data_IF_477597125659
#
_entry.id   IF_477597125659
#
_cell.length_a   1.000
_cell.length_b   1.000
_cell.length_c   1.000
_cell.angle_alpha   90.00
_cell.angle_beta   90.00
_cell.angle_gamma   90.00
#
_symmetry.space_group_name_H-M   'P 1'
#
loop_
_entity.id
_entity.type
_entity.pdbx_description
1 polymer ?
#
# COMPACT_ATOMS: atom_id res chain seq x y z
N UNK A 1 6.31 1.56 -11.14
CA UNK A 1 6.07 1.75 -10.04
C UNK A 1 7.13 2.49 -8.93
N UNK A 2 6.29 3.59 -8.35
CA UNK A 2 7.65 4.44 -7.30
C UNK A 2 6.82 4.38 -5.89
N UNK A 3 7.55 3.90 -5.26
CA UNK A 3 7.29 3.76 -3.92
C UNK A 3 8.10 5.51 -3.30
N UNK A 4 7.35 6.26 -2.15
CA UNK A 4 8.25 6.86 -1.54
C UNK A 4 8.47 6.35 -0.09
N UNK A 5 9.48 6.69 0.39
CA UNK A 5 9.73 5.72 1.48
C UNK A 5 10.09 7.00 2.44
N UNK A 6 10.09 6.95 3.87
CA UNK A 6 10.33 8.02 4.68
C UNK A 6 10.97 7.67 5.96
N UNK A 7 12.23 8.07 6.50
CA UNK A 7 12.92 7.57 7.54
C UNK A 7 14.33 8.61 7.68
N UNK A 8 14.21 8.81 9.19
CA UNK A 8 15.29 9.64 9.47
C UNK A 8 16.65 9.19 8.77
N UNK A 9 17.49 9.84 8.31
CA UNK A 9 18.74 8.99 8.08
C UNK A 9 19.78 9.03 8.49
N UNK A 10 19.68 9.55 9.41
CA UNK A 10 20.60 9.92 10.98
C UNK A 10 21.06 8.96 11.34
N UNK A 11 19.67 8.09 11.77
CA UNK A 11 19.98 7.16 12.46
C UNK A 11 20.22 5.46 12.55
N UNK A 12 20.97 5.25 10.13
CA UNK A 12 21.33 4.45 10.06
C UNK A 12 22.55 3.97 10.44
N UNK A 13 23.35 4.75 11.44
CA UNK A 13 24.31 4.93 12.04
C UNK A 13 25.01 4.46 13.50
N UNK A 14 23.62 3.74 13.92
CA UNK A 14 24.31 3.17 15.70
C UNK A 14 23.92 2.04 15.58
N UNK A 15 24.78 1.21 15.31
CA UNK A 15 24.59 -0.27 14.98
C UNK A 15 24.96 -1.20 16.05
N UNK A 16 24.14 0.14 17.63
CA UNK A 16 24.55 -0.94 18.64
C UNK A 16 22.69 -0.80 20.14
N UNK A 17 22.03 -1.00 19.72
CA UNK A 17 20.41 -0.96 19.41
C UNK A 17 19.66 -1.15 18.44
N UNK A 18 19.28 -2.52 18.60
CA UNK A 18 18.35 -2.64 17.38
C UNK A 18 16.79 -2.29 18.07
N UNK A 19 16.98 -0.62 17.58
CA UNK A 19 15.46 -0.87 17.85
C UNK A 19 14.69 -0.88 16.54
N UNK A 20 13.83 -1.72 16.39
CA UNK A 20 13.02 -1.83 15.46
C UNK A 20 11.76 -1.00 14.95
N UNK A 21 12.57 -0.75 14.09
CA UNK A 21 11.38 0.61 13.56
C UNK A 21 10.74 -0.18 12.78
N UNK A 22 9.47 -0.15 13.42
CA UNK A 22 7.85 -0.72 12.47
C UNK A 22 7.65 -0.36 10.88
N UNK A 23 7.81 -1.37 10.17
CA UNK A 23 7.60 -0.66 9.05
C UNK A 23 6.18 -0.85 8.58
N UNK A 24 5.54 0.64 7.96
CA UNK A 24 4.52 0.73 7.80
C UNK A 24 4.03 0.98 6.35
N UNK A 25 2.79 1.26 5.94
CA UNK A 25 2.39 1.34 4.29
C UNK A 25 1.03 1.58 4.22
N UNK A 26 0.95 2.30 3.18
CA UNK A 26 -0.51 2.96 2.57
C UNK A 26 0.09 2.35 1.56
N UNK A 27 -1.40 1.89 0.53
CA UNK A 27 -1.89 1.91 -1.05
C UNK A 27 -2.73 2.24 -1.26
N UNK A 28 -2.69 2.96 -2.38
CA UNK A 28 -4.15 3.56 -2.95
C UNK A 28 -4.13 3.51 -4.62
N UNK A 29 -4.73 3.81 -4.79
CA UNK A 29 -5.62 3.75 -6.31
C UNK A 29 -5.10 2.47 -6.66
N UNK A 30 -5.79 1.39 -6.41
CA UNK A 30 -6.08 0.19 -6.77
C UNK A 30 -6.74 0.12 -8.08
N UNK A 31 -7.71 0.89 -7.70
CA UNK A 31 -8.45 0.77 -8.76
C UNK A 31 -8.18 2.23 -9.68
N UNK A 32 -7.87 2.33 -10.89
CA UNK A 32 -7.44 3.48 -11.58
C UNK A 32 -8.34 4.67 -11.28
N UNK A 33 -9.43 4.62 -11.47
CA UNK A 33 -11.22 5.61 -11.09
C UNK A 33 -11.19 6.22 -9.91
N UNK A 34 -10.34 5.26 -8.31
CA UNK A 34 -10.72 5.41 -7.48
C UNK A 34 -9.10 6.57 -7.06
N UNK A 35 -9.80 8.01 -7.68
CA UNK A 35 -8.40 8.52 -7.47
C UNK A 35 -8.57 9.12 -6.31
N UNK A 36 -9.10 9.46 -5.52
CA UNK A 36 -8.96 10.31 -3.88
C UNK A 36 -8.09 9.82 -3.22
N UNK A 37 -7.44 8.30 -3.12
CA UNK A 37 -6.93 7.72 -2.25
C UNK A 37 -5.17 8.19 -2.81
N UNK A 38 -4.92 8.58 -3.79
CA UNK A 38 -3.75 8.79 -4.55
C UNK A 38 -3.24 9.87 -4.23
N UNK A 39 -4.39 11.08 -4.42
CA UNK A 39 -4.01 12.40 -4.26
C UNK A 39 -3.76 12.84 -2.53
N UNK A 40 -4.70 12.14 -1.65
CA UNK A 40 -4.55 12.13 -0.05
C UNK A 40 -3.26 11.62 0.20
N UNK A 41 -2.38 10.37 -0.56
CA UNK A 41 -0.86 9.99 -0.30
C UNK A 41 0.10 10.84 -0.73
N UNK A 42 -0.33 11.58 -1.80
CA UNK A 42 0.68 12.92 -1.77
C UNK A 42 0.35 13.93 -1.62
N UNK A 43 -0.40 14.43 -0.96
CA UNK A 43 -0.46 15.40 0.05
C UNK A 43 0.03 15.06 1.73
N UNK A 44 -0.04 13.60 1.96
CA UNK A 44 0.38 13.42 3.12
C UNK A 44 1.94 13.03 3.20
N UNK A 45 2.37 12.70 2.30
CA UNK A 45 3.60 12.92 1.58
C UNK A 45 4.48 14.24 2.15
N UNK A 46 3.60 15.56 1.33
CA UNK A 46 4.23 16.56 1.11
C UNK A 46 4.17 17.23 2.75
N UNK A 47 3.28 16.84 3.40
CA UNK A 47 2.81 17.42 4.60
C UNK A 47 3.76 16.53 5.63
N UNK A 48 3.88 15.96 5.83
CA UNK A 48 5.08 14.71 6.67
C UNK A 48 6.75 15.30 6.29
N UNK A 49 6.44 16.14 5.43
CA UNK A 49 8.06 16.54 4.70
C UNK A 49 7.99 18.10 5.04
N UNK A 50 6.93 18.70 5.11
CA UNK A 50 6.91 20.14 5.55
C UNK A 50 7.24 20.16 6.50
N UNK A 51 6.46 19.47 8.06
CA UNK A 51 6.25 19.33 9.52
C UNK A 51 7.10 19.63 10.27
N UNK A 52 7.90 17.94 9.45
CA UNK A 52 8.99 17.30 9.67
C UNK A 52 10.58 18.66 9.89
N UNK A 53 10.46 18.96 8.80
CA UNK A 53 11.59 20.55 8.43
C UNK A 53 11.12 21.53 9.07
N UNK A 54 9.57 21.54 9.39
CA UNK A 54 8.84 22.90 10.50
C UNK A 54 9.58 22.49 11.92
N UNK A 55 9.69 21.25 12.78
CA UNK A 55 10.24 21.09 13.76
C UNK A 55 9.45 20.39 14.65
N UNK A 56 8.11 20.33 13.86
CA UNK A 56 6.82 19.32 14.43
C UNK A 56 6.94 18.44 15.31
N UNK A 57 6.67 18.74 16.77
CA UNK A 57 7.24 17.36 18.05
C UNK A 57 6.49 15.71 17.27
N UNK A 58 5.45 15.97 16.69
CA UNK A 58 4.47 15.06 16.36
C UNK A 58 4.89 14.12 15.43
N UNK A 59 5.37 14.70 14.08
CA UNK A 59 5.58 14.55 13.07
C UNK A 59 7.07 14.39 13.04
N UNK A 60 7.71 14.77 13.45
CA UNK A 60 9.10 14.36 14.18
C UNK A 60 9.50 13.05 14.53
N UNK A 61 8.34 12.58 15.67
CA UNK A 61 8.92 11.74 16.66
C UNK A 61 7.74 10.18 15.75
N UNK A 62 7.04 10.67 14.90
CA UNK A 62 6.22 9.82 14.18
C UNK A 62 7.27 8.98 13.18
N UNK A 63 7.79 10.28 11.87
CA UNK A 63 9.20 9.71 11.09
C UNK A 63 10.33 8.99 11.56
N UNK A 64 10.83 9.62 13.23
CA UNK A 64 11.52 8.82 13.78
C UNK A 64 11.73 7.60 14.26
N UNK A 65 10.26 7.29 14.63
CA UNK A 65 9.70 6.03 15.43
C UNK A 65 9.30 5.26 14.33
N UNK A 66 9.24 5.11 13.12
CA UNK A 66 8.56 4.49 11.95
C UNK A 66 9.36 4.20 10.56
N UNK A 67 8.84 3.12 10.04
CA UNK A 67 9.44 3.24 8.64
C UNK A 67 8.27 3.43 7.18
N UNK A 68 7.65 4.42 7.02
CA UNK A 68 6.65 4.64 6.19
C UNK A 68 6.99 4.71 5.04
N UNK A 69 5.84 3.49 4.27
CA UNK A 69 5.81 3.35 2.98
C UNK A 69 4.75 3.98 2.29
N UNK A 70 4.81 4.69 1.46
CA UNK A 70 3.74 5.45 0.33
C UNK A 70 3.51 4.59 -1.30
N UNK A 71 2.76 4.31 -1.27
CA UNK A 71 2.21 3.76 -2.72
C UNK A 71 1.04 4.63 -2.93
N UNK A 72 1.20 5.59 -3.74
CA UNK A 72 -0.20 6.92 -4.21
C UNK A 72 -1.01 5.81 -5.22
N UNK A 73 0.25 5.12 -6.04
CA UNK A 73 -0.97 4.36 -7.00
C UNK A 73 -0.63 3.28 -7.50
N UNK A 74 -1.02 1.89 -6.69
CA UNK A 74 -0.95 1.06 -7.43
C UNK A 74 -1.23 0.45 -9.03
N UNK A 75 -2.24 1.11 -9.58
CA UNK A 75 -2.82 0.73 -11.01
C UNK A 75 -2.99 2.46 -11.59
N UNK A 76 -1.92 2.80 -11.83
CA UNK A 76 -1.49 3.83 -12.74
C UNK A 76 -1.78 3.70 -14.06
N UNK A 77 -1.91 2.81 -14.88
CA UNK A 77 -2.66 2.51 -15.90
C UNK A 77 -4.06 2.86 -16.48
N UNK A 78 -4.71 2.45 -14.88
CA UNK A 78 -5.91 2.02 -14.96
C UNK A 78 -7.03 3.55 -14.36
N UNK A 79 -5.42 5.04 -14.31
CA UNK A 79 -5.95 5.93 -13.90
C UNK A 79 -5.61 7.08 -15.06
N UNK A 80 -4.82 6.71 -15.69
CA UNK A 80 -4.54 7.43 -17.27
C UNK A 80 -5.74 7.20 -17.65
N UNK A 81 -6.51 6.00 -17.86
CA UNK A 81 -7.75 5.91 -18.68
C UNK A 81 -8.65 6.50 -18.60
N UNK A 82 -8.62 6.26 -16.81
CA UNK A 82 -10.04 7.57 -16.08
C UNK A 82 -9.65 8.88 -16.26
N UNK A 83 -8.88 9.14 -16.45
CA UNK A 83 -8.23 11.13 -16.29
C UNK A 83 -8.78 11.20 -17.76
N UNK A 84 -8.25 10.59 -19.22
CA UNK A 84 -8.24 10.50 -20.20
C UNK A 84 -9.82 10.56 -20.99
N UNK A 85 -10.74 10.08 -20.42
CA UNK A 85 -12.33 9.87 -19.93
C UNK A 85 -12.89 10.64 -19.25
N UNK A 86 -12.03 11.64 -19.11
CA UNK A 86 -13.23 12.72 -17.88
C UNK A 86 -13.14 12.43 -16.39
N UNK A 87 -13.06 11.30 -15.78
CA UNK A 87 -13.20 10.76 -14.26
C UNK A 87 -14.44 10.64 -13.81
N UNK A 88 -15.55 10.88 -14.50
CA UNK A 88 -17.44 10.58 -14.10
C UNK A 88 -17.69 9.25 -13.94
N UNK A 89 -17.00 8.45 -14.77
CA UNK A 89 -17.22 7.18 -14.92
C UNK A 89 -16.85 6.12 -13.86
N UNK A 90 -17.88 5.35 -13.31
CA UNK A 90 -17.87 4.17 -12.30
C UNK A 90 -16.66 3.33 -13.09
N UNK A 91 -16.90 2.55 -13.99
CA UNK A 91 -16.33 1.35 -14.71
C UNK A 91 -14.90 1.60 -15.49
N UNK A 92 -14.94 2.67 -16.01
CA UNK A 92 -13.39 2.89 -16.90
C UNK A 92 -12.89 3.09 -16.00
N UNK A 93 -11.46 2.86 -16.36
CA UNK A 93 -9.93 3.11 -15.88
C UNK A 93 -9.73 2.10 -14.15
N UNK A 94 -11.06 1.27 -14.13
CA UNK A 94 -10.82 0.55 -12.62
C UNK A 94 -9.88 -0.54 -12.56
N UNK A 95 -10.10 -1.29 -13.95
CA UNK A 95 -8.76 -2.78 -13.99
C UNK A 95 -7.91 -2.25 -14.32
N UNK A 96 -6.98 -3.00 -14.49
CA UNK A 96 -5.88 -2.52 -14.71
C UNK A 96 -5.54 -2.76 -16.10
N UNK A 97 -4.36 -2.62 -16.76
CA UNK A 97 -4.29 -2.65 -18.51
C UNK A 97 -4.99 -4.20 -19.23
N UNK A 98 -4.48 -5.51 -18.17
CA UNK A 98 -5.42 -6.45 -18.95
C UNK A 98 -6.63 -6.37 -18.33
N UNK A 99 -7.57 -5.74 -18.28
CA UNK A 99 -9.25 -5.82 -17.49
C UNK A 99 -9.32 -6.66 -16.43
N UNK A 100 -8.21 -6.77 -15.48
CA UNK A 100 -8.13 -7.41 -14.02
C UNK A 100 -8.42 -6.63 -13.06
N UNK A 101 -9.65 -6.96 -12.75
CA UNK A 101 -9.74 -6.09 -10.71
C UNK A 101 -8.60 -6.91 -10.12
N UNK A 102 -7.61 -5.81 -9.83
CA UNK A 102 -6.90 -5.98 -9.45
C UNK A 102 -7.15 -6.82 -7.39
N UNK A 103 -8.15 -5.97 -6.90
CA UNK A 103 -8.69 -6.49 -5.60
C UNK A 103 -9.69 -7.90 -5.43
N UNK A 104 -9.02 -8.06 -6.94
CA UNK A 104 -9.80 -9.80 -6.90
C UNK A 104 -8.52 -10.59 -7.38
N UNK A 105 -7.88 -10.36 -7.64
CA UNK A 105 -6.60 -10.97 -8.10
C UNK A 105 -5.31 -11.58 -7.18
N UNK A 106 -5.76 -11.40 -5.86
CA UNK A 106 -5.14 -11.55 -4.39
C UNK A 106 -5.26 -12.82 -4.38
N UNK A 107 -4.31 -14.22 -3.81
CA UNK A 107 -4.77 -15.49 -3.24
C UNK A 107 -6.17 -15.70 -2.80
N UNK A 108 -7.08 -16.26 -2.60
CA UNK A 108 -7.97 -16.61 -1.86
C UNK A 108 -7.73 -17.70 -0.80
N UNK A 109 -6.88 -17.15 0.22
CA UNK A 109 -6.91 -18.06 0.99
C UNK A 109 -7.78 -18.61 2.40
N UNK A 110 -8.60 -17.87 1.71
CA UNK A 110 -10.42 -18.15 2.76
C UNK A 110 -10.86 -19.24 2.28
N UNK A 111 -10.91 -19.03 1.13
CA UNK A 111 -11.26 -20.35 0.13
C UNK A 111 -10.53 -21.80 0.44
N UNK A 112 -9.25 -21.69 0.48
CA UNK A 112 -8.40 -22.87 1.04
C UNK A 112 -8.70 -23.17 2.82
N UNK A 113 -8.79 -22.53 3.25
CA UNK A 113 -8.86 -22.71 4.81
C UNK A 113 -10.64 -23.68 5.04
N UNK A 114 -11.49 -22.56 4.73
CA UNK A 114 -12.70 -23.46 4.51
C UNK A 114 -12.41 -24.84 3.67
N UNK A 115 -12.16 -25.27 2.82
CA UNK A 115 -11.85 -26.31 2.30
C UNK A 115 -11.55 -27.59 2.88
N UNK A 116 -10.15 -27.22 3.98
CA UNK A 116 -9.08 -27.73 4.51
C UNK A 116 -10.14 -28.13 5.85
N UNK A 117 -11.41 -27.46 6.32
CA UNK A 117 -12.04 -27.72 7.42
C UNK A 117 -12.93 -28.64 7.04
N UNK A 118 -13.82 -28.58 5.98
CA UNK A 118 -14.72 -29.36 5.72
C UNK A 118 -14.53 -30.67 5.38
N UNK A 119 -13.11 -30.90 4.70
CA UNK A 119 -12.44 -32.05 4.64
C UNK A 119 -11.19 -32.72 5.96
N UNK A 120 -11.64 -32.20 7.28
CA UNK A 120 -10.65 -32.61 8.42
C UNK A 120 -8.98 -32.45 8.40
N UNK A 121 -8.61 -31.55 7.21
CA UNK A 121 -7.57 -31.36 7.51
C UNK A 121 -6.66 -30.09 8.44
N UNK A 122 -5.99 -30.77 9.36
CA UNK A 122 -5.59 -29.92 10.51
C UNK A 122 -4.64 -28.29 10.05
N UNK A 123 -4.20 -28.48 8.60
CA UNK A 123 -3.57 -27.62 8.19
C UNK A 123 -3.60 -26.15 8.00
N UNK A 124 -3.38 -25.26 8.64
CA UNK A 124 -4.25 -23.95 8.58
C UNK A 124 -3.45 -23.30 8.28
N UNK A 125 -2.28 -23.19 8.59
CA UNK A 125 -1.26 -22.13 8.33
C UNK A 125 -0.23 -22.37 7.26
N UNK A 126 0.73 -21.49 6.68
CA UNK A 126 1.16 -21.37 5.08
C UNK A 126 0.64 -21.99 4.18
N UNK A 127 -0.77 -21.16 3.57
CA UNK A 127 -1.78 -22.33 2.89
C UNK A 127 -0.72 -21.46 1.86
N UNK A 128 -0.19 -20.55 1.29
CA UNK A 128 0.26 -20.05 -0.28
C UNK A 128 1.08 -21.09 -0.86
N UNK A 129 1.56 -22.67 -0.60
CA UNK A 129 1.82 -23.46 -0.99
C UNK A 129 0.57 -24.22 -1.51
N UNK A 130 -0.66 -24.14 -1.30
CA UNK A 130 -1.67 -24.79 -2.15
C UNK A 130 -2.69 -23.52 -3.23
N UNK A 131 -1.68 -22.72 -3.30
CA UNK A 131 -2.46 -21.62 -3.90
C UNK A 131 -2.65 -21.66 -5.54
N UNK A 132 -2.69 -22.61 -6.50
CA UNK A 132 -2.77 -22.71 -7.88
C UNK A 132 -3.18 -22.00 -9.01
#
# INVERSE_FOLDING_TARGET
MASLVLTDSSQLASDSQHLVHPEFKYIANMHGNEVLGRELLLKLADYLCDQYNAGDEEVMRLVNLSRIHLLPSMNPDGWQIATDTGGQDYLIGRSNNHSVDLNRNFPDLDRIMFGNEESHIEHNNHLLEQVN
#
